data_IF_734040722031
#
_entry.id   IF_734040722031
#
_cell.length_a   1.000
_cell.length_b   1.000
_cell.length_c   1.000
_cell.angle_alpha   90.00
_cell.angle_beta   90.00
_cell.angle_gamma   90.00
#
_symmetry.space_group_name_H-M   'P 1'
#
loop_
_entity.id
_entity.type
_entity.pdbx_description
1 polymer ?
#
# COMPACT_ATOMS: atom_id res chain seq x y z
N UNK A 1 -15.95 29.52 -3.36
CA UNK A 1 -14.57 29.87 -2.61
C UNK A 1 -13.45 28.98 -2.42
N UNK A 2 -11.92 29.09 -2.72
CA UNK A 2 -11.11 28.39 -2.87
C UNK A 2 -10.71 28.19 -1.94
N UNK A 3 -10.33 26.59 -1.07
CA UNK A 3 -10.12 25.46 -0.42
C UNK A 3 -8.56 26.22 0.32
N UNK A 4 -8.18 27.09 0.86
CA UNK A 4 -6.83 27.57 1.81
C UNK A 4 -6.32 26.27 2.44
N UNK A 5 -5.40 25.97 1.38
CA UNK A 5 -4.64 24.46 2.68
C UNK A 5 -3.82 25.65 3.06
N UNK A 6 -3.85 24.97 4.46
CA UNK A 6 -2.48 25.26 5.57
C UNK A 6 -1.62 24.09 5.69
N UNK A 7 -0.54 24.71 4.89
CA UNK A 7 0.58 23.54 4.47
C UNK A 7 1.06 23.44 6.20
N UNK A 8 1.74 22.80 6.04
CA UNK A 8 2.50 22.45 7.32
C UNK A 8 3.69 22.25 6.97
N UNK A 9 4.53 22.43 8.09
CA UNK A 9 6.19 23.02 7.60
C UNK A 9 7.21 22.23 6.81
N UNK A 10 6.84 21.01 6.31
CA UNK A 10 7.96 20.25 6.04
C UNK A 10 6.77 20.33 4.07
N UNK A 11 5.82 20.53 3.98
CA UNK A 11 4.84 20.59 2.95
C UNK A 11 5.52 22.20 2.35
N UNK A 12 5.44 23.01 3.53
CA UNK A 12 5.82 24.50 2.98
C UNK A 12 7.04 24.61 2.19
N UNK A 13 8.31 23.92 3.09
CA UNK A 13 9.62 23.80 2.60
C UNK A 13 9.78 23.14 0.85
N UNK A 14 9.01 21.80 0.88
CA UNK A 14 8.60 21.76 -0.38
C UNK A 14 8.80 22.29 -1.68
N UNK A 15 7.51 22.95 -1.03
CA UNK A 15 6.78 24.01 -2.02
C UNK A 15 7.76 25.06 -2.73
N UNK A 16 8.06 25.67 -1.38
CA UNK A 16 9.63 26.96 -1.72
C UNK A 16 10.52 26.46 -1.95
N UNK A 17 10.97 25.14 -2.05
CA UNK A 17 12.40 24.48 -2.38
C UNK A 17 11.49 24.12 -4.19
N UNK A 18 10.60 23.65 -4.28
CA UNK A 18 10.18 23.49 -5.80
C UNK A 18 10.18 24.71 -6.87
N UNK A 19 9.39 25.80 -5.62
CA UNK A 19 9.28 27.25 -7.06
C UNK A 19 11.18 27.72 -6.86
N UNK A 20 11.75 27.54 -6.34
CA UNK A 20 13.31 28.37 -6.09
C UNK A 20 14.11 27.36 -6.78
N UNK A 21 14.10 25.79 -6.98
CA UNK A 21 14.81 25.33 -8.23
C UNK A 21 14.16 24.51 -9.27
N UNK A 22 12.93 24.61 -9.43
CA UNK A 22 11.87 23.77 -10.21
C UNK A 22 12.25 22.25 -9.76
N UNK A 23 11.74 21.51 -10.86
CA UNK A 23 11.69 20.29 -11.38
C UNK A 23 13.10 19.54 -11.30
N UNK A 24 13.79 18.74 -10.24
CA UNK A 24 14.81 18.07 -10.47
C UNK A 24 15.50 17.65 -12.08
N UNK A 25 16.04 17.69 -12.44
CA UNK A 25 16.29 17.43 -13.85
C UNK A 25 16.07 15.80 -14.14
N UNK A 26 15.35 15.73 -14.90
CA UNK A 26 14.81 14.15 -15.09
C UNK A 26 16.10 12.95 -15.51
N UNK A 27 15.79 12.76 -14.05
CA UNK A 27 16.63 10.91 -14.75
C UNK A 27 16.96 10.74 -15.95
N UNK A 28 18.45 10.51 -16.41
CA UNK A 28 18.79 9.86 -17.75
C UNK A 28 17.98 8.70 -17.41
N UNK A 29 17.63 8.04 -19.28
CA UNK A 29 16.96 6.79 -19.23
C UNK A 29 15.41 6.83 -17.98
N UNK A 30 14.74 7.71 -17.77
CA UNK A 30 13.17 7.65 -17.44
C UNK A 30 12.30 6.38 -17.72
N UNK A 31 12.39 6.40 -19.26
CA UNK A 31 11.51 5.07 -19.67
C UNK A 31 12.29 3.86 -19.41
N UNK A 32 13.47 3.39 -19.05
CA UNK A 32 14.17 2.21 -19.05
C UNK A 32 13.97 2.35 -17.43
N UNK A 33 13.90 3.24 -16.46
CA UNK A 33 13.65 3.13 -15.28
C UNK A 33 12.71 2.84 -15.15
N UNK A 34 11.31 3.62 -15.39
CA UNK A 34 10.24 3.01 -15.44
C UNK A 34 9.97 1.78 -15.65
N UNK A 35 10.27 1.07 -17.13
CA UNK A 35 10.39 -0.24 -16.86
C UNK A 35 10.38 -1.04 -16.06
N UNK A 36 12.08 -1.20 -15.87
CA UNK A 36 12.66 -1.82 -14.50
C UNK A 36 11.87 -1.68 -13.67
N UNK A 37 11.44 -0.69 -12.98
CA UNK A 37 10.35 -0.24 -11.66
C UNK A 37 9.13 -1.10 -11.83
N UNK A 38 8.46 -0.80 -13.37
CA UNK A 38 7.01 -1.64 -13.32
C UNK A 38 7.23 -3.12 -13.70
N UNK A 39 8.19 -3.73 -13.77
CA UNK A 39 8.78 -4.88 -14.20
C UNK A 39 8.94 -5.97 -13.06
N UNK A 40 9.99 -4.66 -11.96
CA UNK A 40 10.61 -5.23 -10.18
C UNK A 40 8.63 -5.09 -9.77
N UNK A 41 7.80 -4.19 -9.95
CA UNK A 41 6.75 -4.48 -8.91
C UNK A 41 5.40 -5.63 -9.58
N UNK A 42 6.05 -5.84 -10.79
CA UNK A 42 5.34 -6.66 -11.17
C UNK A 42 5.62 -8.63 -10.74
N UNK A 43 7.09 -8.08 -10.73
CA UNK A 43 7.64 -9.47 -9.98
C UNK A 43 7.56 -10.17 -9.23
N UNK A 44 7.32 -8.79 -8.05
CA UNK A 44 6.77 -8.91 -6.64
C UNK A 44 5.66 -9.31 -6.17
N UNK A 45 4.66 -8.57 -7.13
CA UNK A 45 2.95 -8.57 -6.59
C UNK A 45 2.92 -10.36 -7.49
N UNK A 46 3.35 -10.90 -8.07
CA UNK A 46 2.60 -11.86 -8.74
C UNK A 46 3.53 -13.07 -7.96
N UNK A 47 3.74 -13.32 -7.39
CA UNK A 47 4.85 -14.22 -6.18
C UNK A 47 3.79 -14.38 -5.31
N UNK A 48 2.75 -15.40 -5.46
CA UNK A 48 1.79 -16.03 -4.73
C UNK A 48 1.70 -17.20 -4.32
N UNK A 49 2.44 -17.69 -3.13
CA UNK A 49 2.66 -18.70 -2.34
C UNK A 49 1.18 -19.15 -1.48
N UNK A 50 1.74 -20.21 -1.67
CA UNK A 50 0.36 -21.42 -1.14
C UNK A 50 1.02 -21.23 0.92
N UNK A 51 0.86 -21.17 1.90
CA UNK A 51 0.31 -21.11 3.27
C UNK A 51 -0.52 -22.13 3.78
N UNK A 52 -0.23 -22.92 4.30
CA UNK A 52 -0.97 -23.75 5.17
C UNK A 52 -1.05 -23.55 6.64
N UNK A 53 -2.30 -23.58 7.44
CA UNK A 53 -2.09 -22.40 8.33
C UNK A 53 -3.53 -23.44 9.00
N UNK A 54 -3.27 -23.82 10.42
CA UNK A 54 -4.39 -24.55 10.98
C UNK A 54 -4.86 -23.25 12.41
N UNK A 55 -6.26 -23.03 12.57
CA UNK A 55 -7.21 -22.60 13.20
C UNK A 55 -7.92 -23.34 14.14
N UNK A 56 -8.26 -22.74 14.79
CA UNK A 56 -9.43 -23.21 15.78
C UNK A 56 -10.92 -22.90 15.15
N UNK A 57 -11.70 -23.90 15.25
CA UNK A 57 -12.97 -23.58 14.63
C UNK A 57 -13.71 -22.29 15.30
N UNK A 58 -13.97 -21.66 16.23
CA UNK A 58 -13.90 -20.52 16.47
C UNK A 58 -13.12 -19.32 15.93
N UNK A 59 -12.41 -19.90 15.44
CA UNK A 59 -11.75 -18.53 15.16
C UNK A 59 -12.02 -18.48 13.78
N UNK A 60 -11.94 -19.46 12.69
CA UNK A 60 -12.64 -19.85 11.76
C UNK A 60 -13.87 -18.95 11.19
N UNK A 61 -15.01 -19.32 12.42
CA UNK A 61 -16.17 -18.86 12.37
C UNK A 61 -16.69 -17.65 12.46
N UNK A 62 -15.78 -16.89 13.66
CA UNK A 62 -15.42 -15.55 13.44
C UNK A 62 -14.95 -14.80 12.52
N UNK A 63 -14.47 -15.34 11.95
CA UNK A 63 -13.24 -14.55 10.46
C UNK A 63 -14.43 -14.48 9.41
N UNK A 64 -15.00 -16.15 9.03
CA UNK A 64 -16.36 -15.88 8.50
C UNK A 64 -17.36 -14.72 8.46
N UNK A 65 -17.85 -14.81 9.78
CA UNK A 65 -19.07 -13.88 9.88
C UNK A 65 -18.45 -12.17 9.86
N UNK A 66 -17.01 -12.23 10.08
CA UNK A 66 -16.74 -10.56 10.10
C UNK A 66 -16.27 -10.32 8.26
N UNK A 67 -15.96 -11.38 7.42
CA UNK A 67 -16.22 -11.52 5.87
C UNK A 67 -17.59 -11.03 5.46
N UNK A 68 -18.40 -11.66 6.08
CA UNK A 68 -19.49 -11.19 5.80
C UNK A 68 -20.20 -10.33 5.76
N UNK A 69 -20.25 -9.63 7.02
CA UNK A 69 -20.56 -8.29 6.99
C UNK A 69 -19.86 -7.23 6.05
N UNK A 70 -18.21 -7.36 6.19
CA UNK A 70 -17.73 -6.52 4.62
C UNK A 70 -18.13 -6.97 3.62
N UNK A 71 -18.82 -7.75 3.13
CA UNK A 71 -19.30 -8.29 1.83
C UNK A 71 -18.44 -8.89 1.44
N UNK A 72 -17.10 -9.56 1.72
CA UNK A 72 -15.92 -10.13 1.33
C UNK A 72 -15.41 -11.76 1.54
N UNK A 73 -14.59 -12.68 0.50
CA UNK A 73 -14.56 -13.68 0.75
C UNK A 73 -13.84 -13.83 2.63
N UNK A 74 -13.65 -14.82 3.09
CA UNK A 74 -12.81 -14.74 4.06
C UNK A 74 -11.65 -15.40 4.21
N UNK A 75 -11.36 -15.69 2.84
CA UNK A 75 -9.41 -15.93 2.45
C UNK A 75 -9.44 -14.72 2.15
N UNK A 76 -10.32 -13.76 1.51
CA UNK A 76 -9.64 -12.12 1.07
C UNK A 76 -9.56 -11.69 2.48
N UNK A 77 -9.99 -11.69 3.42
CA UNK A 77 -10.06 -10.95 4.62
C UNK A 77 -8.78 -11.77 5.47
N UNK A 78 -8.60 -13.05 5.66
CA UNK A 78 -7.75 -13.33 6.11
C UNK A 78 -6.63 -13.00 5.42
N UNK A 79 -6.04 -12.56 4.11
CA UNK A 79 -5.14 -12.19 3.20
C UNK A 79 -4.76 -10.79 3.71
N UNK A 80 -6.02 -10.28 3.57
CA UNK A 80 -5.93 -9.08 3.82
C UNK A 80 -5.21 -8.28 5.41
N UNK A 81 -5.43 -9.53 6.11
CA UNK A 81 -5.05 -8.88 7.82
C UNK A 81 -3.50 -9.58 7.82
N UNK A 82 -3.19 -10.15 6.78
CA UNK A 82 -1.33 -10.96 6.94
C UNK A 82 -0.90 -10.15 6.02
N UNK A 83 -1.03 -9.28 5.18
CA UNK A 83 -1.13 -8.47 4.55
C UNK A 83 -0.46 -7.34 5.37
N UNK A 84 -1.50 -6.60 6.28
CA UNK A 84 -1.45 -5.46 6.80
C UNK A 84 -0.65 -6.16 7.91
N UNK A 85 -0.31 -7.22 8.78
CA UNK A 85 0.29 -7.28 9.56
C UNK A 85 2.03 -7.32 9.32
N UNK A 86 2.13 -7.86 7.79
CA UNK A 86 3.64 -7.97 7.46
C UNK A 86 4.06 -6.85 6.99
N UNK A 87 3.00 -5.73 7.20
CA UNK A 87 3.69 -4.79 6.06
C UNK A 87 3.84 -3.55 7.52
N UNK A 88 3.45 -3.69 8.98
CA UNK A 88 3.16 -3.05 9.80
C UNK A 88 2.35 -1.92 9.91
N UNK A 89 1.30 -2.34 9.17
CA UNK A 89 0.33 -1.13 9.04
C UNK A 89 -0.70 -2.06 9.77
N UNK A 90 -0.35 -3.11 10.66
CA UNK A 90 -1.76 -3.96 11.47
C UNK A 90 -2.09 -2.75 12.91
N UNK A 91 -1.20 -2.06 13.37
CA UNK A 91 -0.90 -1.17 14.62
C UNK A 91 -1.13 0.54 14.18
N UNK A 92 -2.38 0.84 14.46
CA UNK A 92 -2.57 2.22 15.08
C UNK A 92 -3.65 2.09 16.07
#
# INVERSE_FOLDING_TARGET
>A
MPKYYILDQEEQEIENYFEKHGFPPTVKNLAQIKKQLKEAAKLTLDKIRNINLRLSERTVHQLKSRAAHEGIPYQTLAGSILHKYASGQFDK
#
